data_IF_697838940530
#
_entry.id   IF_697838940530
#
_cell.length_a   1.000
_cell.length_b   1.000
_cell.length_c   1.000
_cell.angle_alpha   90.00
_cell.angle_beta   90.00
_cell.angle_gamma   90.00
#
_symmetry.space_group_name_H-M   'P 1'
#
loop_
_entity.id
_entity.type
_entity.pdbx_description
1 polymer ?
#
# COMPACT_ATOMS: atom_id res chain seq x y z
N UNK A 1 3.74 -2.05 -12.18
CA UNK A 1 1.89 -0.98 -12.46
C UNK A 1 3.04 0.25 -12.65
N UNK A 2 2.67 1.33 -13.80
CA UNK A 2 2.30 2.38 -14.37
C UNK A 2 1.10 3.02 -13.55
N UNK A 3 1.47 3.96 -12.08
CA UNK A 3 0.42 4.76 -11.34
C UNK A 3 -0.27 5.73 -12.34
N UNK A 4 0.56 6.45 -13.17
CA UNK A 4 -0.23 7.21 -13.70
C UNK A 4 -1.27 6.46 -14.78
N UNK A 5 -0.87 5.92 -15.63
CA UNK A 5 -1.70 5.38 -16.72
C UNK A 5 -2.68 4.82 -16.03
N UNK A 6 -3.07 3.95 -14.49
CA UNK A 6 -3.77 3.94 -14.11
C UNK A 6 -5.27 5.11 -13.29
N UNK A 7 -4.54 6.14 -12.45
CA UNK A 7 -5.07 7.47 -12.27
C UNK A 7 -5.56 8.38 -13.71
N UNK A 8 -5.09 7.71 -15.13
CA UNK A 8 -5.49 8.22 -16.27
C UNK A 8 -6.94 7.34 -16.52
N UNK A 9 -6.51 6.50 -16.37
CA UNK A 9 -8.07 5.24 -16.81
C UNK A 9 -9.21 4.92 -15.64
N UNK A 10 -8.91 5.34 -14.67
CA UNK A 10 -9.80 5.82 -13.68
C UNK A 10 -10.53 6.91 -13.74
N UNK A 11 -9.67 8.02 -14.23
CA UNK A 11 -10.73 9.75 -14.71
C UNK A 11 -10.13 10.17 -13.45
N UNK A 12 -9.21 10.11 -13.08
CA UNK A 12 -8.63 11.07 -11.84
C UNK A 12 -7.90 12.41 -12.84
N UNK A 13 -8.17 13.50 -12.28
CA UNK A 13 -7.59 14.85 -13.03
C UNK A 13 -6.24 14.93 -12.50
N UNK A 14 -5.16 14.34 -13.28
CA UNK A 14 -3.94 14.89 -12.80
C UNK A 14 -3.45 16.18 -13.47
N UNK A 15 -2.75 16.72 -12.00
CA UNK A 15 -2.19 18.37 -11.91
C UNK A 15 -1.04 18.31 -12.23
N UNK A 16 0.15 17.88 -12.27
CA UNK A 16 1.53 17.84 -12.60
C UNK A 16 1.65 16.50 -12.53
N UNK A 17 2.77 15.93 -13.96
CA UNK A 17 3.52 14.70 -13.61
C UNK A 17 4.57 15.40 -13.38
N UNK A 18 5.33 14.92 -11.76
CA UNK A 18 6.70 15.53 -11.48
C UNK A 18 8.23 14.83 -12.95
N UNK A 19 8.49 15.71 -12.60
CA UNK A 19 9.77 15.43 -14.19
C UNK A 19 10.92 14.47 -13.61
N UNK A 20 11.20 13.89 -14.39
CA UNK A 20 12.31 12.29 -14.54
C UNK A 20 13.30 13.71 -13.92
N UNK A 21 13.66 13.30 -12.22
CA UNK A 21 14.96 13.47 -11.57
C UNK A 21 15.91 12.26 -11.76
N UNK A 22 17.37 12.96 -11.99
CA UNK A 22 18.64 12.25 -12.17
C UNK A 22 18.01 11.36 -10.86
N UNK A 23 18.61 10.08 -10.72
CA UNK A 23 18.30 9.39 -9.51
C UNK A 23 19.46 9.67 -8.62
N UNK A 24 19.67 10.20 -7.46
CA UNK A 24 20.71 10.14 -6.80
C UNK A 24 20.27 9.00 -5.56
N UNK A 25 21.51 8.25 -5.65
CA UNK A 25 21.29 7.52 -4.43
C UNK A 25 21.26 8.09 -3.22
N UNK A 26 21.56 9.07 -2.89
CA UNK A 26 21.55 10.17 -1.67
C UNK A 26 20.42 10.20 -1.36
N UNK A 27 19.57 10.70 -2.51
CA UNK A 27 18.21 11.28 -2.06
C UNK A 27 17.48 10.31 -1.84
N UNK A 28 17.20 8.81 -2.89
CA UNK A 28 16.80 7.89 -2.68
C UNK A 28 17.13 7.28 -1.36
N UNK A 29 18.07 7.35 -0.36
CA UNK A 29 18.27 7.17 1.15
C UNK A 29 17.22 8.02 2.04
N UNK A 30 17.25 9.30 1.73
CA UNK A 30 16.19 10.56 2.39
C UNK A 30 15.07 10.15 2.36
N UNK A 31 14.46 9.36 1.24
CA UNK A 31 12.92 8.91 1.23
C UNK A 31 12.52 7.57 1.28
N UNK A 32 11.44 7.24 2.56
CA UNK A 32 10.79 5.74 2.68
C UNK A 32 10.23 5.26 1.56
N UNK A 33 9.59 6.01 0.45
CA UNK A 33 9.18 5.39 -0.65
C UNK A 33 9.72 4.22 -1.31
N UNK A 34 10.74 4.06 -1.56
CA UNK A 34 11.82 3.09 -1.79
C UNK A 34 12.04 1.75 -1.19
N UNK A 35 11.48 1.86 0.11
CA UNK A 35 11.81 1.08 0.90
C UNK A 35 10.35 0.14 1.26
N UNK A 36 9.22 0.93 0.26
CA UNK A 36 7.59 0.46 0.58
C UNK A 36 7.26 -0.85 -0.14
N UNK A 37 7.36 -2.26 0.10
CA UNK A 37 7.73 -3.48 -0.40
C UNK A 37 6.27 -3.44 -0.79
N UNK A 38 5.81 -3.92 -2.18
CA UNK A 38 4.32 -4.19 -2.94
C UNK A 38 3.44 -5.14 -2.20
N UNK A 39 2.30 -5.34 -1.60
CA UNK A 39 1.68 -6.38 -1.49
C UNK A 39 0.70 -6.69 -2.45
N UNK A 40 1.38 -8.13 -3.36
CA UNK A 40 0.67 -8.23 -4.33
C UNK A 40 -0.51 -9.38 -3.95
N UNK A 41 -1.26 -9.53 -2.52
CA UNK A 41 -2.11 -10.43 -2.16
C UNK A 41 -3.23 -8.78 -1.94
N UNK A 42 -3.11 -8.10 -1.04
CA UNK A 42 -3.98 -7.07 -0.97
C UNK A 42 -4.01 -6.21 -2.55
N UNK A 43 -3.12 -6.01 -3.92
CA UNK A 43 -2.66 -5.65 -4.90
C UNK A 43 -2.61 -4.52 -4.80
N UNK A 44 -1.65 -4.50 -3.25
CA UNK A 44 -0.92 -2.83 -3.34
C UNK A 44 0.37 -2.98 -3.94
N UNK A 45 0.11 -1.47 -4.98
CA UNK A 45 1.64 -1.00 -5.21
C UNK A 45 1.95 0.20 -5.07
N UNK A 46 3.31 0.37 -4.80
CA UNK A 46 3.44 1.45 -4.60
C UNK A 46 4.56 2.49 -5.70
N UNK A 47 4.66 3.46 -5.78
CA UNK A 47 5.88 3.97 -6.68
C UNK A 47 7.43 3.71 -5.83
N UNK A 48 8.43 3.84 -7.05
CA UNK A 48 9.42 3.29 -6.01
C UNK A 48 10.66 4.80 -5.96
N UNK A 49 9.85 6.07 -6.56
CA UNK A 49 10.69 7.42 -6.31
C UNK A 49 9.46 8.60 -6.09
N UNK A 50 10.51 9.54 -5.51
CA UNK A 50 9.11 10.86 -5.02
C UNK A 50 8.73 11.28 -6.23
N UNK A 51 9.51 11.38 -7.35
CA UNK A 51 9.18 11.94 -8.61
C UNK A 51 8.27 11.08 -9.55
N UNK A 52 8.25 10.01 -9.21
CA UNK A 52 6.79 9.14 -9.21
C UNK A 52 5.25 9.19 -8.41
N UNK A 53 5.60 10.30 -7.90
CA UNK A 53 4.07 10.58 -7.24
C UNK A 53 3.68 11.96 -8.09
N UNK A 54 2.51 11.56 -9.09
CA UNK A 54 1.67 12.82 -9.59
C UNK A 54 1.33 13.47 -8.38
N UNK A 55 0.98 14.77 -8.81
CA UNK A 55 -0.23 15.98 -8.34
C UNK A 55 -1.52 15.40 -8.55
N UNK A 56 -2.37 15.07 -8.21
CA UNK A 56 -3.95 14.75 -8.29
C UNK A 56 -4.56 15.73 -8.19
N UNK A 57 -5.67 16.20 -8.58
CA UNK A 57 -7.00 16.71 -7.87
C UNK A 57 -8.07 15.88 -7.89
N UNK A 58 -8.67 15.77 -6.40
CA UNK A 58 -9.79 14.87 -5.89
C UNK A 58 -10.93 15.95 -5.40
N UNK A 59 -11.83 15.59 -4.86
CA UNK A 59 -12.89 16.77 -4.39
C UNK A 59 -12.42 17.32 -2.96
N UNK A 60 -11.74 16.56 -2.14
CA UNK A 60 -11.13 17.30 -1.17
C UNK A 60 -10.26 17.71 -1.09
N UNK A 61 -9.74 18.18 -2.84
CA UNK A 61 -8.21 19.28 -2.82
C UNK A 61 -7.05 18.41 -3.59
N UNK A 62 -6.09 19.06 -3.78
CA UNK A 62 -4.82 18.40 -4.09
C UNK A 62 -3.50 17.32 -3.40
N UNK A 63 -3.46 16.36 -3.79
CA UNK A 63 -3.08 15.37 -3.46
C UNK A 63 -1.54 14.59 -3.38
N UNK A 64 -0.48 14.25 -3.78
CA UNK A 64 0.37 13.54 -4.28
C UNK A 64 -0.24 11.86 -3.74
N UNK A 65 -0.03 11.28 -5.10
CA UNK A 65 -0.52 9.72 -5.15
C UNK A 65 0.75 9.21 -5.27
N UNK A 66 0.87 7.96 -4.27
CA UNK A 66 1.86 7.35 -4.04
C UNK A 66 1.78 5.93 -4.20
N UNK A 67 0.42 5.37 -4.19
CA UNK A 67 0.31 4.04 -4.30
C UNK A 67 -1.41 3.66 -4.67
N UNK A 68 -1.36 2.44 -5.14
CA UNK A 68 -2.63 1.98 -5.76
C UNK A 68 -3.17 0.80 -4.73
N UNK A 69 -4.48 0.66 -4.54
CA UNK A 69 -4.89 -0.95 -3.68
C UNK A 69 -6.26 -1.33 -4.68
N UNK A 70 -5.84 -2.94 -4.74
CA UNK A 70 -6.85 -3.66 -5.30
C UNK A 70 -7.60 -3.34 -6.46
N UNK A 71 -8.28 -3.83 -7.66
CA UNK A 71 -8.88 -3.39 -8.33
C UNK A 71 -9.58 -2.36 -8.89
N UNK A 72 -10.10 -2.16 -7.58
CA UNK A 72 -11.22 -0.68 -7.16
C UNK A 72 -10.25 0.42 -7.31
N UNK A 73 -10.76 1.67 -7.51
CA UNK A 73 -10.23 2.69 -7.91
C UNK A 73 -9.46 3.22 -6.19
N UNK A 74 -8.78 2.54 -5.53
CA UNK A 74 -8.85 3.08 -4.00
C UNK A 74 -7.26 3.53 -4.44
N UNK A 75 -6.37 4.51 -3.74
CA UNK A 75 -5.25 5.14 -3.82
C UNK A 75 -4.81 5.65 -2.25
N UNK A 76 -3.21 5.28 -2.33
CA UNK A 76 -2.28 5.90 -1.50
C UNK A 76 -2.08 7.51 -2.30
N UNK A 77 -2.73 8.63 -1.27
CA UNK A 77 -2.63 9.60 -1.30
C UNK A 77 -1.90 10.72 0.41
N UNK A 78 -1.18 11.84 -0.28
CA UNK A 78 -0.66 12.30 0.46
C UNK A 78 -0.98 14.06 0.31
N UNK A 79 -1.83 14.75 1.52
CA UNK A 79 -2.52 15.62 1.25
C UNK A 79 -0.87 16.84 1.54
N UNK A 80 -1.46 18.08 1.71
CA UNK A 80 -0.41 19.27 2.00
C UNK A 80 0.36 19.11 3.49
N UNK A 81 -0.31 18.34 4.30
CA UNK A 81 -0.05 18.96 5.99
C UNK A 81 1.32 17.57 5.83
N UNK A 82 1.33 16.81 4.90
CA UNK A 82 2.14 15.05 4.49
C UNK A 82 1.47 13.94 5.57
N UNK A 83 0.09 14.45 6.20
CA UNK A 83 -1.06 13.52 5.96
C UNK A 83 -1.33 12.02 5.11
N UNK A 84 -1.31 11.14 5.54
CA UNK A 84 -1.65 9.84 4.38
C UNK A 84 -3.07 9.62 4.24
N UNK A 85 -3.56 9.46 3.46
CA UNK A 85 -5.25 8.90 3.28
C UNK A 85 -5.28 7.83 2.72
N UNK A 86 -6.19 7.00 2.07
CA UNK A 86 -6.49 5.77 1.65
C UNK A 86 -8.28 6.82 0.83
N UNK A 87 -7.89 6.83 -0.46
CA UNK A 87 -8.84 7.61 -1.38
C UNK A 87 -9.56 6.57 -1.76
N UNK A 88 -10.97 6.54 -1.71
CA UNK A 88 -11.78 5.95 -2.45
C UNK A 88 -12.41 6.81 -3.67
N UNK A 89 -12.61 6.73 -4.82
CA UNK A 89 -12.96 7.00 -5.87
C UNK A 89 -14.51 6.68 -6.33
N UNK A 90 -15.06 5.48 -6.00
CA UNK A 90 -16.07 4.43 -6.17
C UNK A 90 -17.15 5.42 -5.33
N UNK A 91 -16.70 6.01 -4.02
CA UNK A 91 -17.94 6.63 -3.41
C UNK A 91 -18.24 7.44 -3.82
N UNK A 92 -18.99 8.26 -3.30
CA UNK A 92 -19.47 10.09 -3.58
C UNK A 92 -19.47 10.83 -2.73
N UNK A 93 -19.10 10.26 -1.11
CA UNK A 93 -19.41 11.30 0.09
C UNK A 93 -17.99 11.01 0.85
N UNK A 94 -17.97 11.35 2.15
CA UNK A 94 -17.00 11.86 2.64
C UNK A 94 -16.02 10.68 3.44
N UNK A 95 -16.63 9.32 2.88
CA UNK A 95 -16.24 8.12 3.50
C UNK A 95 -14.81 7.80 2.77
N UNK A 96 -14.90 8.06 1.46
CA UNK A 96 -14.00 8.24 0.35
C UNK A 96 -12.74 8.82 0.52
N UNK A 97 -12.62 9.21 2.01
CA UNK A 97 -11.32 9.42 2.26
C UNK A 97 -10.95 9.12 4.12
N UNK A 98 -10.85 8.02 4.22
CA UNK A 98 -9.89 7.32 5.36
C UNK A 98 -8.66 7.80 6.00
N UNK A 99 -8.69 7.95 6.62
CA UNK A 99 -6.85 8.90 7.53
C UNK A 99 -6.16 7.23 7.78
N UNK A 100 -5.30 7.41 7.33
CA UNK A 100 -4.23 6.20 7.48
C UNK A 100 -3.12 6.40 8.34
N UNK A 101 -2.30 7.56 7.85
CA UNK A 101 -1.60 7.69 9.09
C UNK A 101 -0.89 9.59 9.06
N UNK A 102 -0.63 9.89 9.75
CA UNK A 102 0.08 11.22 10.69
C UNK A 102 1.77 11.62 9.73
N UNK A 103 1.75 10.97 8.55
CA UNK A 103 3.09 11.41 8.00
C UNK A 103 3.37 9.99 7.61
N UNK A 104 3.91 10.09 6.08
CA UNK A 104 4.66 8.73 5.19
C UNK A 104 5.76 7.85 6.12
N UNK A 105 6.43 8.92 7.15
CA UNK A 105 7.48 7.91 8.46
C UNK A 105 6.77 6.60 9.02
N UNK A 106 5.89 7.59 9.45
CA UNK A 106 4.57 6.41 10.27
C UNK A 106 3.74 5.39 9.15
N UNK A 107 3.20 5.83 8.34
CA UNK A 107 2.94 4.71 6.96
C UNK A 107 3.83 3.59 6.79
N UNK A 108 4.56 3.65 6.54
CA UNK A 108 6.11 3.10 6.29
C UNK A 108 6.44 2.12 7.69
N UNK A 109 6.24 2.94 8.80
CA UNK A 109 6.69 1.93 10.09
C UNK A 109 5.19 1.12 10.46
N UNK A 110 4.01 1.14 10.13
CA UNK A 110 3.37 0.65 10.40
C UNK A 110 2.59 -0.28 9.58
N UNK A 111 3.13 0.81 7.90
CA UNK A 111 3.22 -0.85 7.15
C UNK A 111 3.85 -2.02 6.77
N UNK A 112 5.58 -2.06 7.47
CA UNK A 112 6.14 -2.79 7.75
C UNK A 112 5.89 -3.64 8.95
N UNK A 113 5.19 -3.41 10.07
CA UNK A 113 4.65 -3.78 10.93
C UNK A 113 3.41 -4.64 10.45
N UNK A 114 2.49 -4.38 9.91
CA UNK A 114 1.42 -5.26 9.66
C UNK A 114 2.31 -6.45 8.11
N UNK A 115 3.20 -5.65 7.16
CA UNK A 115 3.31 -6.69 6.56
C UNK A 115 3.90 -7.91 7.43
N UNK A 116 4.66 -7.71 8.61
CA UNK A 116 5.16 -8.84 9.15
C UNK A 116 4.13 -9.96 10.28
N UNK A 117 2.86 -9.34 10.24
CA UNK A 117 1.72 -9.64 10.71
C UNK A 117 1.18 -10.48 9.51
N UNK A 118 1.20 -10.38 8.28
CA UNK A 118 0.83 -11.08 7.16
C UNK A 118 1.55 -12.17 7.22
N UNK A 119 3.03 -11.58 7.51
CA UNK A 119 3.67 -12.99 6.78
C UNK A 119 3.65 -14.06 8.09
N UNK A 120 3.36 -13.68 9.53
CA UNK A 120 3.28 -14.48 10.53
C UNK A 120 2.20 -15.29 10.36
N UNK A 121 1.03 -14.67 9.72
CA UNK A 121 -0.48 -15.43 9.37
C UNK A 121 -0.08 -16.27 8.31
N UNK A 122 0.75 -16.07 7.58
CA UNK A 122 1.01 -16.94 6.24
C UNK A 122 1.53 -18.26 7.06
N UNK A 123 2.79 -17.99 7.79
CA UNK A 123 3.26 -19.37 8.18
C UNK A 123 2.87 -20.17 9.38
N UNK A 124 1.52 -19.37 9.66
CA UNK A 124 0.76 -20.24 11.00
C UNK A 124 -0.27 -20.68 9.92
N UNK A 125 -0.56 -20.71 8.99
CA UNK A 125 -2.28 -21.01 7.99
C UNK A 125 -2.87 -22.17 8.99
N UNK A 126 -2.32 -23.21 8.92
CA UNK A 126 -2.38 -24.84 8.82
C UNK A 126 -2.78 -24.67 11.07
N UNK A 127 -2.00 -23.83 11.31
CA UNK A 127 -1.78 -23.90 12.94
C UNK A 127 -3.53 -23.53 13.37
N UNK A 128 -4.15 -24.27 14.12
CA UNK A 128 -5.51 -23.92 14.55
C UNK A 128 -5.10 -22.99 15.97
N UNK A 129 -4.43 -22.86 16.54
CA UNK A 129 -3.60 -22.52 17.90
C UNK A 129 -3.10 -21.37 17.97
N UNK A 130 -2.98 -21.23 16.58
CA UNK A 130 -2.04 -19.77 16.91
C UNK A 130 -2.53 -18.27 17.01
N UNK A 131 -2.21 -17.43 18.07
CA UNK A 131 -2.88 -16.82 18.57
C UNK A 131 -2.71 -15.34 17.60
N UNK A 132 -3.64 -15.29 16.33
CA UNK A 132 -3.41 -14.05 15.68
C UNK A 132 -4.47 -12.88 16.44
N UNK A 133 -4.88 -13.06 17.52
CA UNK A 133 -5.45 -11.80 18.08
C UNK A 133 -4.56 -11.49 18.90
N UNK A 134 -3.46 -11.66 19.55
CA UNK A 134 -2.37 -11.18 20.26
C UNK A 134 -1.30 -10.83 19.11
N UNK A 135 -0.95 -11.52 17.97
CA UNK A 135 -0.57 -10.44 17.16
C UNK A 135 -1.00 -9.28 16.33
N UNK A 136 -2.23 -9.24 16.29
CA UNK A 136 -2.72 -8.18 15.84
C UNK A 136 -2.71 -6.75 16.88
N UNK A 137 -3.07 -7.12 18.24
CA UNK A 137 -2.99 -6.75 19.59
C UNK A 137 -1.50 -5.92 19.34
N UNK A 138 -0.55 -6.66 19.24
CA UNK A 138 1.19 -6.01 19.24
C UNK A 138 1.23 -5.48 18.20
N UNK A 139 0.91 -5.52 17.03
CA UNK A 139 0.44 -4.57 15.58
C UNK A 139 -0.20 -3.24 16.44
N UNK A 140 -0.99 -3.39 16.40
CA UNK A 140 -2.30 -1.93 16.83
C UNK A 140 -1.08 -1.34 18.09
N UNK A 141 -0.69 -2.02 19.30
CA UNK A 141 0.00 -1.14 20.39
C UNK A 141 1.54 -0.91 19.84
N UNK A 142 2.40 -0.87 19.01
CA UNK A 142 2.82 -0.66 18.03
C UNK A 142 2.71 0.56 17.24
N UNK A 143 1.70 0.54 16.70
CA UNK A 143 1.31 1.53 15.92
C UNK A 143 0.97 2.95 16.88
N UNK A 144 0.31 2.35 17.69
CA UNK A 144 -0.27 3.25 18.49
C UNK A 144 0.68 4.58 19.10
N UNK A 145 2.04 3.46 19.62
CA UNK A 145 3.20 4.05 20.38
C UNK A 145 3.55 5.60 19.79
N UNK A 146 3.50 5.52 18.21
CA UNK A 146 4.08 6.78 17.54
C UNK A 146 3.36 7.48 16.59
N UNK A 147 2.19 6.90 16.57
CA UNK A 147 1.04 7.12 15.73
C UNK A 147 -0.50 7.18 16.16
N UNK A 148 -1.11 7.77 17.20
CA UNK A 148 -2.44 6.80 18.14
C UNK A 148 -3.62 6.81 17.05
N UNK A 149 -3.49 8.58 16.19
CA UNK A 149 -4.86 8.73 15.50
C UNK A 149 -5.11 7.04 14.43
N UNK A 150 -4.27 6.85 14.19
CA UNK A 150 -3.88 5.94 13.03
C UNK A 150 -5.09 4.53 13.47
N UNK A 151 -4.91 4.45 14.63
CA UNK A 151 -6.04 3.52 15.79
C UNK A 151 -6.49 3.97 16.62
N UNK A 152 -6.85 4.90 16.65
CA UNK A 152 -8.17 5.32 17.51
C UNK A 152 -9.39 5.36 17.74
N UNK A 153 -9.69 5.10 16.40
CA UNK A 153 -11.10 4.56 15.96
C UNK A 153 -11.61 3.29 14.92
N UNK A 154 -12.22 2.79 14.97
CA UNK A 154 -13.08 1.89 13.70
C UNK A 154 -12.55 2.42 12.58
N UNK A 155 -12.94 3.45 12.17
CA UNK A 155 -13.02 4.13 11.03
C UNK A 155 -11.77 4.45 10.28
N UNK A 156 -10.40 4.36 10.79
CA UNK A 156 -8.94 4.25 10.38
C UNK A 156 -8.58 3.24 9.26
N UNK A 157 -8.07 3.44 8.48
CA UNK A 157 -7.35 2.30 7.22
C UNK A 157 -6.71 1.16 8.40
N UNK A 158 -6.22 1.28 9.07
CA UNK A 158 -5.14 -0.07 10.13
C UNK A 158 -6.79 -0.46 10.95
N UNK A 159 -7.80 -0.22 11.79
CA UNK A 159 -8.82 -0.39 12.32
C UNK A 159 -9.00 -1.70 10.66
N UNK A 160 -9.77 -1.61 9.92
CA UNK A 160 -10.06 -2.20 9.33
C UNK A 160 -8.93 -3.57 8.52
N UNK A 161 -7.91 -2.79 8.06
CA UNK A 161 -6.76 -4.08 7.78
C UNK A 161 -6.45 -4.52 8.81
N UNK A 162 -6.71 -4.36 10.26
CA UNK A 162 -6.46 -5.36 11.90
C UNK A 162 -6.93 -6.76 11.52
N UNK A 163 -8.74 -5.64 11.46
CA UNK A 163 -9.57 -6.43 11.65
C UNK A 163 -9.81 -7.65 10.62
N UNK A 164 -9.47 -7.58 9.48
CA UNK A 164 -9.24 -8.48 8.50
C UNK A 164 -8.02 -9.32 8.51
N UNK A 165 -7.19 -8.86 9.10
CA UNK A 165 -5.75 -10.24 9.28
C UNK A 165 -6.49 -10.92 10.77
N UNK A 166 -7.12 -10.42 11.58
CA UNK A 166 -7.36 -11.09 13.10
C UNK A 166 -8.53 -11.96 12.58
N UNK A 167 -9.68 -11.55 12.12
CA UNK A 167 -11.06 -12.90 11.19
C UNK A 167 -10.25 -13.72 10.17
N UNK A 168 -8.83 -13.82 9.87
CA UNK A 168 -8.61 -14.66 9.07
C UNK A 168 -8.47 -14.48 7.57
N UNK A 169 -9.90 -13.57 7.39
CA UNK A 169 -10.03 -12.66 5.83
C UNK A 169 -8.42 -12.68 4.84
N UNK A 170 -7.76 -12.69 5.41
CA UNK A 170 -6.29 -12.63 4.67
C UNK A 170 -6.10 -13.57 3.09
N UNK A 171 -6.60 -14.99 3.53
CA UNK A 171 -6.84 -16.04 2.81
C UNK A 171 -7.95 -15.52 1.92
N UNK A 172 -8.88 -14.64 1.60
CA UNK A 172 -10.07 -14.95 0.81
C UNK A 172 -9.49 -13.28 0.01
N UNK A 173 -8.61 -13.18 0.19
CA UNK A 173 -7.86 -12.01 -0.81
C UNK A 173 -6.78 -13.29 -1.48
N UNK A 174 -6.68 -14.23 -1.14
CA UNK A 174 -6.48 -15.30 -2.01
C UNK A 174 -7.08 -15.92 -3.48
N UNK A 175 -8.19 -15.18 -3.54
CA UNK A 175 -8.33 -15.73 -5.34
C UNK A 175 -6.96 -15.62 -5.99
N UNK A 176 -6.33 -16.70 -5.94
CA UNK A 176 -5.58 -17.22 -7.37
C UNK A 176 -6.20 -16.73 -8.40
N UNK A 177 -5.98 -15.86 -9.35
CA UNK A 177 -6.26 -16.08 -10.46
C UNK A 177 -4.83 -16.71 -11.14
N UNK A 178 -5.35 -18.02 -11.40
CA UNK A 178 -4.65 -19.24 -11.60
C UNK A 178 -3.18 -18.79 -12.20
N UNK A 179 -2.54 -19.14 -11.64
CA UNK A 179 -0.74 -19.31 -11.87
C UNK A 179 -0.69 -19.27 -13.33
N UNK A 180 -1.60 -19.90 -14.47
CA UNK A 180 -0.96 -19.83 -15.56
C UNK A 180 -1.58 -18.40 -16.39
N UNK A 181 -2.35 -17.39 -16.19
CA UNK A 181 -2.39 -15.66 -16.41
C UNK A 181 -1.44 -14.75 -16.02
N UNK A 182 -0.48 -14.78 -16.74
CA UNK A 182 0.43 -13.39 -16.86
C UNK A 182 1.58 -13.11 -16.08
N UNK A 183 2.62 -14.07 -15.40
CA UNK A 183 3.79 -13.95 -15.06
C UNK A 183 4.41 -13.65 -16.80
N UNK A 184 5.17 -12.13 -16.73
CA UNK A 184 6.42 -12.35 -17.66
C UNK A 184 7.32 -13.71 -17.74
N UNK A 185 7.61 -14.77 -18.44
CA UNK A 185 8.69 -15.10 -18.35
C UNK A 185 9.94 -14.69 -18.49
N UNK A 186 10.85 -14.10 -17.01
CA UNK A 186 11.74 -13.40 -17.11
C UNK A 186 13.15 -14.43 -17.31
N UNK A 187 13.73 -14.81 -19.12
CA UNK A 187 14.47 -15.81 -19.59
C UNK A 187 15.61 -15.31 -18.76
N UNK A 188 16.16 -14.82 -17.55
CA UNK A 188 17.51 -15.20 -17.27
C UNK A 188 17.75 -16.98 -17.09
N UNK A 189 17.89 -17.37 -17.86
CA UNK A 189 18.86 -18.29 -17.82
C UNK A 189 18.88 -19.25 -19.43
N UNK A 190 18.38 -18.57 -20.79
CA UNK A 190 18.71 -19.21 -21.86
C UNK A 190 20.14 -18.40 -22.76
N UNK A 191 21.05 -18.55 -22.05
CA UNK A 191 22.56 -17.87 -22.80
C UNK A 191 23.64 -19.56 -22.04
N UNK A 192 23.51 -20.59 -22.73
CA UNK A 192 24.88 -21.30 -22.47
C UNK A 192 24.51 -22.44 -22.53
N UNK A 193 24.30 -22.63 -24.38
CA UNK A 193 25.16 -23.97 -24.94
C UNK A 193 24.79 -24.35 -26.47
N UNK A 194 25.78 -23.04 -26.59
CA UNK A 194 26.34 -23.11 -28.17
C UNK A 194 27.67 -23.94 -27.75
N UNK A 195 27.71 -25.51 -28.11
CA UNK A 195 29.26 -26.11 -28.68
C UNK A 195 28.71 -27.62 -29.29
#
# INVERSE_FOLDING_TARGET
MNLLKCLQTDGITILKERQEEEKDINKIYESEIPLLLDNEHERIYFVKFADEMPEIRIPFGDFLCFGKIGFEKQYFVIDKEGKIFKYDFCYEDESNLVFVNSSLTAFYRSYCRYMAGIFMYKAHQSDEDFPMEAEVERITEFIKSFDPAAVENEQTYWSDQLFILEDGFAYLMHNVVDRTLGMPKHNYQQKKKNK
#
